data_IF_579742278866
#
_entry.id   IF_579742278866
#
_cell.length_a   1.000
_cell.length_b   1.000
_cell.length_c   1.000
_cell.angle_alpha   90.00
_cell.angle_beta   90.00
_cell.angle_gamma   90.00
#
_symmetry.space_group_name_H-M   'P 1'
#
loop_
_entity.id
_entity.type
_entity.pdbx_description
1 polymer ?
#
# COMPACT_ATOMS: atom_id res chain seq x y z
N UNK A 1 11.65 5.68 -17.49
CA UNK A 1 10.46 4.13 -16.92
C UNK A 1 8.84 4.96 -17.25
N UNK A 2 8.41 6.51 -16.55
CA UNK A 2 7.27 6.55 -16.96
C UNK A 2 6.98 6.92 -17.92
N UNK A 3 8.12 7.69 -18.49
CA UNK A 3 7.53 8.34 -20.53
C UNK A 3 6.85 7.46 -21.06
N UNK A 4 6.79 6.19 -20.93
CA UNK A 4 6.39 5.24 -21.99
C UNK A 4 4.92 4.90 -21.72
N UNK A 5 4.52 5.07 -20.44
CA UNK A 5 2.81 4.99 -19.81
C UNK A 5 1.96 5.49 -20.77
N UNK A 6 0.80 4.51 -20.92
CA UNK A 6 -0.68 5.22 -21.39
C UNK A 6 -0.90 6.30 -20.77
N UNK A 7 -1.56 7.71 -21.33
CA UNK A 7 -2.05 8.97 -20.43
C UNK A 7 -3.06 8.32 -19.54
N UNK A 8 -3.85 7.60 -19.58
CA UNK A 8 -4.90 7.22 -19.11
C UNK A 8 -4.23 5.92 -17.96
N UNK A 9 -3.39 5.40 -17.88
CA UNK A 9 -2.51 4.97 -17.01
C UNK A 9 -1.80 6.13 -15.54
N UNK A 10 -1.11 6.73 -16.47
CA UNK A 10 -0.64 7.86 -15.68
C UNK A 10 -2.08 8.78 -14.58
N UNK A 11 -2.60 9.00 -15.50
CA UNK A 11 -4.23 9.80 -14.59
C UNK A 11 -4.89 8.56 -14.01
N UNK A 12 -4.99 7.12 -13.67
CA UNK A 12 -4.85 6.01 -12.73
C UNK A 12 -4.00 6.31 -11.59
N UNK A 13 -2.78 6.41 -12.02
CA UNK A 13 -1.82 6.09 -11.04
C UNK A 13 -1.83 7.44 -9.88
N UNK A 14 -1.86 8.51 -10.69
CA UNK A 14 -1.72 9.96 -10.41
C UNK A 14 -3.35 10.15 -9.27
N UNK A 15 -4.24 9.52 -9.92
CA UNK A 15 -5.67 9.42 -8.38
C UNK A 15 -5.18 8.27 -7.44
N UNK A 16 -4.55 7.39 -7.61
CA UNK A 16 -4.19 6.09 -6.62
C UNK A 16 -3.33 7.39 -5.98
N UNK A 17 -2.28 7.81 -5.99
CA UNK A 17 -1.33 8.88 -5.39
C UNK A 17 -2.29 9.78 -4.71
N UNK A 18 -2.91 10.18 -5.22
CA UNK A 18 -4.06 11.27 -4.33
C UNK A 18 -5.15 10.51 -3.38
N UNK A 19 -5.25 9.47 -3.71
CA UNK A 19 -6.29 8.92 -2.52
C UNK A 19 -5.13 8.57 -1.30
N UNK A 20 -3.68 8.31 -1.72
CA UNK A 20 -3.01 8.42 -0.50
C UNK A 20 -2.13 9.65 -0.67
N UNK A 21 -2.53 10.60 -0.77
CA UNK A 21 -1.73 11.60 -0.64
C UNK A 21 -2.23 12.62 0.70
N UNK A 22 -3.24 12.62 0.88
CA UNK A 22 -4.15 12.84 2.18
C UNK A 22 -3.57 12.47 3.35
N UNK A 23 -1.82 11.57 3.32
CA UNK A 23 -1.47 10.46 4.26
C UNK A 23 0.36 11.33 4.00
N UNK A 24 0.77 11.40 4.75
CA UNK A 24 2.34 11.82 5.17
C UNK A 24 3.04 10.96 4.26
N UNK A 25 3.71 12.26 3.26
CA UNK A 25 4.61 11.75 2.52
C UNK A 25 5.88 11.42 3.10
N UNK A 26 6.25 9.73 2.83
CA UNK A 26 7.82 9.60 3.10
C UNK A 26 7.51 8.28 4.15
N UNK A 27 6.88 8.12 5.63
CA UNK A 27 6.96 7.35 6.01
C UNK A 27 6.50 6.10 6.07
N UNK A 28 5.01 6.13 6.03
CA UNK A 28 4.35 4.77 5.80
C UNK A 28 4.18 4.63 4.19
N UNK A 29 4.70 4.97 3.15
CA UNK A 29 5.04 4.37 2.13
C UNK A 29 6.33 3.32 2.52
N UNK A 30 7.11 4.46 2.93
CA UNK A 30 8.99 3.67 3.60
C UNK A 30 8.68 2.55 3.92
N UNK A 31 7.80 2.58 4.70
CA UNK A 31 7.70 1.11 5.78
C UNK A 31 6.92 0.44 4.72
N UNK A 32 5.79 0.48 4.16
CA UNK A 32 4.74 -0.58 3.50
C UNK A 32 6.18 -1.15 2.48
N UNK A 33 7.16 -0.54 1.82
CA UNK A 33 7.71 -0.98 0.77
C UNK A 33 9.15 -1.89 1.73
N UNK A 34 9.45 -1.42 3.21
CA UNK A 34 10.50 -1.81 3.81
C UNK A 34 9.44 -3.45 4.65
N UNK A 35 8.14 -4.07 4.84
CA UNK A 35 7.06 -4.34 5.18
C UNK A 35 7.68 -5.46 4.05
N UNK A 36 7.17 -5.70 2.88
CA UNK A 36 7.41 -6.10 1.62
C UNK A 36 8.29 -6.77 1.11
N UNK A 37 10.07 -5.85 1.76
CA UNK A 37 10.89 -6.54 1.55
C UNK A 37 11.48 -7.57 3.19
N UNK A 38 11.31 -7.25 3.86
CA UNK A 38 11.65 -8.00 5.54
C UNK A 38 10.66 -8.29 6.62
N UNK A 39 9.25 -8.20 5.66
CA UNK A 39 8.04 -9.26 6.79
C UNK A 39 8.24 -7.95 8.04
N UNK A 40 8.52 -7.05 8.16
CA UNK A 40 8.58 -6.25 9.21
C UNK A 40 7.39 -5.16 9.08
N UNK A 41 6.30 -5.77 10.00
CA UNK A 41 4.74 -5.02 10.04
C UNK A 41 4.80 -3.61 9.90
N UNK A 42 4.31 -2.82 9.08
CA UNK A 42 3.95 -1.32 8.95
C UNK A 42 2.62 -0.74 11.08
N UNK A 43 2.78 0.18 11.29
CA UNK A 43 2.05 0.48 12.17
C UNK A 43 0.38 0.52 12.08
N UNK A 44 -0.33 0.35 13.04
CA UNK A 44 -1.42 0.28 12.90
C UNK A 44 -2.13 1.98 12.29
N UNK A 45 -1.53 2.81 12.31
CA UNK A 45 -2.05 4.09 11.79
C UNK A 45 -1.72 3.50 10.02
N UNK A 46 -0.61 2.94 9.55
CA UNK A 46 -0.23 2.98 8.52
C UNK A 46 -1.18 1.97 7.75
N UNK A 47 -1.80 0.96 8.55
CA UNK A 47 -2.48 -0.11 7.93
C UNK A 47 -3.97 0.88 7.76
N UNK A 48 -4.58 1.88 8.68
CA UNK A 48 -5.83 2.13 8.06
C UNK A 48 -5.05 3.31 6.40
N UNK A 49 -4.22 3.71 6.34
CA UNK A 49 -3.62 4.49 5.27
C UNK A 49 -3.71 3.68 4.29
N UNK A 50 -3.48 2.36 4.46
CA UNK A 50 -3.49 1.12 3.31
C UNK A 50 -4.94 0.84 2.89
N UNK A 51 -5.47 0.80 3.81
CA UNK A 51 -6.62 0.36 3.75
C UNK A 51 -7.92 1.21 3.03
N UNK A 52 -7.72 2.48 3.42
CA UNK A 52 -7.95 3.81 3.10
C UNK A 52 -8.09 3.92 1.23
N UNK A 53 -6.54 4.00 0.91
CA UNK A 53 -6.59 3.74 -0.62
C UNK A 53 -6.94 3.27 -0.96
N UNK A 54 -7.49 1.59 -0.49
CA UNK A 54 -7.94 0.75 -1.71
C UNK A 54 -6.66 -0.43 -2.18
N UNK A 55 -7.18 -1.43 -1.77
CA UNK A 55 -6.33 -2.36 -2.93
C UNK A 55 -5.86 -2.49 -3.92
N UNK A 56 -6.82 -1.86 -4.76
CA UNK A 56 -6.20 -2.19 -6.39
C UNK A 56 -4.93 -0.74 -6.06
N UNK A 57 -5.25 0.17 -5.66
CA UNK A 57 -3.98 1.51 -5.61
C UNK A 57 -2.62 1.08 -4.87
N UNK A 58 -3.09 0.20 -3.90
CA UNK A 58 -1.76 -0.47 -2.97
C UNK A 58 -1.04 -1.34 -3.69
N UNK A 59 -1.66 -2.09 -4.48
CA UNK A 59 -1.63 -3.15 -5.62
C UNK A 59 -0.62 -2.65 -6.37
N UNK A 60 -1.40 -1.70 -7.25
CA UNK A 60 -0.35 -0.70 -8.26
C UNK A 60 0.47 0.11 -8.16
N UNK A 61 0.65 0.69 -6.91
CA UNK A 61 1.42 1.63 -6.77
C UNK A 61 2.68 0.86 -6.05
N UNK A 62 2.35 -0.22 -5.86
CA UNK A 62 3.74 -1.09 -5.36
C UNK A 62 4.56 -1.56 -6.27
N UNK A 63 3.42 -2.42 -7.01
CA UNK A 63 3.84 -2.73 -8.55
C UNK A 63 4.85 -2.10 -9.26
N UNK A 64 4.06 -0.76 -9.31
CA UNK A 64 4.50 0.00 -10.24
C UNK A 64 6.29 0.44 -9.70
N UNK A 65 6.43 0.66 -8.11
CA UNK A 65 7.64 0.88 -7.32
C UNK A 65 8.68 -0.37 -7.71
N UNK A 66 8.18 -1.40 -7.43
CA UNK A 66 9.27 -2.09 -8.09
C UNK A 66 9.34 -2.56 -9.26
N UNK A 67 8.91 -2.37 -10.30
CA UNK A 67 9.49 -2.08 -11.35
C UNK A 67 10.61 -1.40 -11.72
N UNK A 68 10.81 0.33 -10.73
CA UNK A 68 11.37 1.05 -10.95
C UNK A 68 13.14 0.57 -10.58
N UNK A 69 14.19 0.64 -11.31
CA UNK A 69 15.50 -0.09 -11.11
C UNK A 69 15.97 -0.36 -9.95
N UNK A 70 16.15 0.50 -8.89
CA UNK A 70 16.35 0.06 -7.97
C UNK A 70 15.75 -1.05 -7.16
N UNK A 71 14.56 -1.42 -7.71
CA UNK A 71 13.69 -2.76 -7.06
C UNK A 71 13.35 -3.32 -7.48
N UNK A 72 13.75 -3.49 -8.97
CA UNK A 72 13.20 -4.09 -10.11
C UNK A 72 13.62 -5.91 -9.61
N UNK A 73 14.57 -6.17 -9.05
CA UNK A 73 15.33 -7.61 -8.68
C UNK A 73 14.81 -7.81 -7.92
N UNK A 74 13.65 -7.69 -7.10
CA UNK A 74 12.44 -8.29 -6.02
C UNK A 74 11.08 -8.42 -6.56
N UNK A 75 11.11 -7.94 -8.35
CA UNK A 75 9.68 -8.05 -9.15
C UNK A 75 9.15 -9.66 -8.90
N UNK A 76 9.85 -10.75 -9.16
CA UNK A 76 8.96 -11.72 -9.17
C UNK A 76 8.28 -12.10 -8.01
N UNK A 77 8.71 -11.85 -7.03
CA UNK A 77 8.36 -12.41 -5.53
C UNK A 77 7.31 -11.17 -4.77
N UNK A 78 7.01 -9.77 -5.37
CA UNK A 78 6.39 -9.01 -4.70
C UNK A 78 5.12 -8.99 -4.68
N UNK A 79 4.95 -9.52 -5.90
CA UNK A 79 2.94 -9.51 -5.76
C UNK A 79 2.16 -9.94 -4.70
N UNK A 80 3.03 -10.91 -4.35
CA UNK A 80 2.89 -12.07 -3.32
C UNK A 80 2.94 -11.08 -2.03
N UNK A 81 3.90 -11.04 -1.78
CA UNK A 81 4.05 -9.98 -0.48
C UNK A 81 2.99 -9.07 -0.43
N UNK A 82 2.95 -8.06 -1.41
CA UNK A 82 1.78 -6.90 -1.34
C UNK A 82 0.71 -7.14 -0.94
N UNK A 83 -0.12 -8.02 -1.26
CA UNK A 83 -0.84 -8.65 -0.86
C UNK A 83 -1.25 -9.44 0.26
N UNK A 84 -0.01 -10.02 0.97
CA UNK A 84 0.11 -9.79 2.21
C UNK A 84 -0.04 -8.85 3.41
N UNK A 85 0.60 -8.03 2.85
CA UNK A 85 0.23 -6.60 3.33
C UNK A 85 -1.11 -5.91 3.42
N UNK A 86 -1.71 -5.73 2.47
CA UNK A 86 -3.20 -5.21 2.14
C UNK A 86 -3.92 -6.47 2.91
N UNK A 87 -4.04 -7.68 3.15
CA UNK A 87 -4.65 -8.78 4.01
C UNK A 87 -4.50 -8.23 5.39
N UNK A 88 -3.01 -8.29 6.10
CA UNK A 88 -2.87 -8.17 6.96
C UNK A 88 -3.26 -6.71 8.01
N UNK A 89 -3.65 -5.44 7.09
CA UNK A 89 -3.63 -4.34 7.27
C UNK A 89 -5.34 -4.23 7.50
N UNK A 90 -6.20 -4.70 5.98
CA UNK A 90 -7.38 -5.25 6.33
C UNK A 90 -8.09 -5.72 7.48
N UNK A 91 -7.69 -7.12 8.14
CA UNK A 91 -7.88 -7.28 9.26
C UNK A 91 -7.20 -6.77 10.04
N UNK A 92 -6.44 -6.10 10.71
CA UNK A 92 -6.11 -5.22 11.45
C UNK A 92 -7.26 -4.05 11.83
N UNK A 93 -7.23 -3.43 10.15
CA UNK A 93 -8.47 -2.47 10.82
C UNK A 93 -9.71 -2.59 11.02
N UNK A 94 -10.48 -3.86 10.25
CA UNK A 94 -11.12 -4.41 10.91
C UNK A 94 -11.61 -4.67 12.07
N UNK A 95 -10.74 -5.56 12.89
CA UNK A 95 -10.33 -6.02 14.42
C UNK A 95 -10.82 -4.73 15.15
N UNK A 96 -10.07 -3.12 14.72
CA UNK A 96 -10.20 -2.38 15.57
C UNK A 96 -11.73 -1.76 15.08
N UNK A 97 -12.43 -1.76 14.27
CA UNK A 97 -14.33 -1.48 14.04
C UNK A 97 -14.94 -1.92 14.93
N UNK A 98 -14.37 -3.43 15.01
CA UNK A 98 -15.21 -4.18 15.58
C UNK A 98 -14.76 -4.24 17.39
N UNK A 99 -13.89 -3.60 17.72
CA UNK A 99 -13.47 -3.50 19.00
C UNK A 99 -14.09 -1.98 19.45
N UNK A 100 -14.19 -1.39 19.26
CA UNK A 100 -14.56 0.28 19.02
C UNK A 100 -16.38 -0.16 19.06
N UNK A 101 -16.95 -0.83 18.45
CA UNK A 101 -18.50 -1.40 18.82
C UNK A 101 -18.65 -1.93 19.72
N UNK A 102 -17.66 -2.52 20.52
CA UNK A 102 -17.77 -3.20 21.85
C UNK A 102 -17.66 -2.41 22.76
N UNK A 103 -16.76 -1.20 22.75
CA UNK A 103 -16.90 -0.58 24.09
C UNK A 103 -17.68 0.46 24.33
N UNK A 104 -19.27 0.21 23.50
CA UNK A 104 -20.11 1.64 23.33
C UNK A 104 -21.26 0.63 23.80
N UNK A 105 -21.24 -0.43 23.98
CA UNK A 105 -22.52 -1.62 24.70
C UNK A 105 -21.90 -1.78 25.97
#
# INVERSE_FOLDING_TARGET
>A
MLENLPHKYIKYIGTCFGKMKTIGIGKCNDDVIKEILTNEPVSKECCLKVVRAGKECHMELNKLTFRLYQLKRFASQVSFKINEVWNRCSTEVESLSSSDNAAIQ
#
